data_IF_036107188541
#
_entry.id   IF_036107188541
#
_cell.length_a   1.000
_cell.length_b   1.000
_cell.length_c   1.000
_cell.angle_alpha   90.00
_cell.angle_beta   90.00
_cell.angle_gamma   90.00
#
_symmetry.space_group_name_H-M   'P 1'
#
loop_
_entity.id
_entity.type
_entity.pdbx_description
1 polymer ?
#
# COMPACT_ATOMS: atom_id res chain seq x y z
N UNK A 1 -13.90 -10.51 20.96
CA UNK A 1 -12.91 -10.96 20.35
C UNK A 1 -12.21 -10.18 19.28
N UNK A 2 -11.40 -9.93 19.60
CA UNK A 2 -10.46 -9.05 18.41
C UNK A 2 -9.86 -10.65 17.06
N UNK A 3 -10.30 -10.04 15.84
CA UNK A 3 -9.92 -11.21 15.23
C UNK A 3 -8.34 -11.49 15.76
N UNK A 4 -7.85 -12.54 15.97
CA UNK A 4 -6.35 -12.98 16.15
C UNK A 4 -6.22 -12.47 14.38
N UNK A 5 -4.69 -11.54 14.41
CA UNK A 5 -4.38 -11.30 13.60
C UNK A 5 -3.65 -12.71 13.18
N UNK A 6 -3.42 -13.37 11.75
CA UNK A 6 -3.08 -14.09 11.12
C UNK A 6 -2.04 -13.85 10.00
N UNK A 7 -0.42 -13.39 10.67
CA UNK A 7 0.33 -13.28 10.05
C UNK A 7 1.21 -14.11 9.37
N UNK A 8 1.22 -14.07 8.40
CA UNK A 8 2.68 -14.84 7.63
C UNK A 8 4.26 -14.39 7.72
N UNK A 9 4.71 -13.19 8.05
CA UNK A 9 5.87 -12.61 8.86
C UNK A 9 5.63 -11.55 9.83
N UNK A 10 6.50 -11.96 11.14
CA UNK A 10 6.46 -10.88 12.16
C UNK A 10 7.75 -10.31 12.35
N UNK A 11 7.79 -9.44 12.28
CA UNK A 11 8.63 -8.41 12.60
C UNK A 11 9.42 -7.66 13.58
N UNK A 12 10.42 -7.60 14.71
CA UNK A 12 10.44 -7.19 15.94
C UNK A 12 11.89 -7.05 16.43
N UNK A 13 11.66 -5.32 16.62
CA UNK A 13 12.60 -4.57 17.30
C UNK A 13 12.09 -4.42 18.41
N UNK A 14 12.57 -4.96 19.09
CA UNK A 14 11.91 -4.78 20.75
C UNK A 14 13.18 -5.19 22.19
N UNK A 15 13.55 -4.44 23.08
CA UNK A 15 14.22 -4.83 24.54
C UNK A 15 14.80 -3.37 25.01
N UNK A 16 14.91 -2.20 23.95
CA UNK A 16 15.12 -1.17 24.30
C UNK A 16 15.38 -0.32 25.73
N UNK A 17 13.78 -0.32 25.84
CA UNK A 17 13.25 -0.50 27.35
C UNK A 17 13.55 -0.91 28.50
N UNK A 18 13.75 -2.12 28.41
CA UNK A 18 14.57 -3.28 29.07
C UNK A 18 15.95 -2.47 29.72
N UNK A 19 16.68 -2.28 28.68
CA UNK A 19 18.19 -2.21 29.11
C UNK A 19 17.97 -0.59 29.55
N UNK A 20 17.39 0.37 28.79
CA UNK A 20 17.35 2.12 29.45
C UNK A 20 17.01 2.45 30.49
N UNK A 21 15.65 2.05 30.26
CA UNK A 21 14.87 2.50 31.27
C UNK A 21 14.30 1.89 32.38
N UNK A 22 14.34 0.22 32.38
CA UNK A 22 14.57 -0.77 33.25
C UNK A 22 15.91 -0.90 33.89
N UNK A 23 16.95 -1.01 33.73
CA UNK A 23 18.40 -1.20 33.97
C UNK A 23 18.49 -2.33 33.63
N UNK A 24 17.66 -3.44 32.63
CA UNK A 24 17.70 -4.81 32.54
C UNK A 24 19.11 -4.94 31.89
N UNK A 25 19.57 -6.39 32.70
CA UNK A 25 21.03 -7.29 32.44
C UNK A 25 20.51 -7.28 30.73
N UNK A 26 21.35 -7.07 30.06
CA UNK A 26 21.49 -7.30 28.59
C UNK A 26 20.65 -8.94 28.49
N UNK A 27 21.44 -9.71 29.07
CA UNK A 27 21.79 -11.24 28.50
C UNK A 27 19.95 -11.52 29.30
N UNK A 28 19.76 -11.36 30.49
CA UNK A 28 18.39 -11.61 30.93
C UNK A 28 17.12 -10.78 29.94
N UNK A 29 17.33 -9.73 29.18
CA UNK A 29 16.32 -9.03 28.21
C UNK A 29 16.35 -9.57 27.04
N UNK A 30 17.68 -10.07 26.17
CA UNK A 30 17.28 -10.99 25.45
C UNK A 30 17.21 -12.45 25.87
N UNK A 31 17.35 -12.95 27.20
CA UNK A 31 15.93 -14.28 27.01
C UNK A 31 14.76 -14.18 27.42
N UNK A 32 14.28 -12.97 28.45
CA UNK A 32 12.56 -12.25 27.62
C UNK A 32 12.19 -12.71 26.20
N UNK A 33 12.87 -11.70 24.87
CA UNK A 33 12.35 -11.57 24.05
C UNK A 33 12.65 -12.86 23.11
N UNK A 34 13.59 -13.96 23.72
CA UNK A 34 13.48 -15.52 23.56
C UNK A 34 12.19 -15.85 23.83
N UNK A 35 11.52 -15.85 24.83
CA UNK A 35 10.29 -16.09 25.47
C UNK A 35 9.21 -16.01 24.54
N UNK A 36 9.32 -14.19 24.05
CA UNK A 36 8.24 -14.27 23.72
C UNK A 36 8.28 -14.52 22.17
N UNK A 37 9.50 -14.88 21.51
CA UNK A 37 9.53 -15.45 19.70
C UNK A 37 8.71 -17.42 20.34
N UNK A 38 9.21 -17.44 21.49
CA UNK A 38 8.35 -18.91 21.51
C UNK A 38 6.97 -19.22 21.80
N UNK A 39 6.75 -17.95 22.41
CA UNK A 39 5.06 -17.78 22.50
C UNK A 39 4.41 -17.67 20.98
N UNK A 40 5.17 -16.70 20.28
CA UNK A 40 4.70 -16.29 18.77
C UNK A 40 4.39 -17.40 18.35
N UNK A 41 5.86 -18.75 18.08
CA UNK A 41 5.32 -19.90 17.42
C UNK A 41 4.52 -20.84 18.04
N UNK A 42 4.12 -21.02 19.20
CA UNK A 42 3.39 -21.39 20.27
C UNK A 42 1.86 -21.23 19.88
N UNK A 43 1.46 -19.92 19.31
CA UNK A 43 0.13 -19.10 19.17
C UNK A 43 0.04 -19.24 17.23
N UNK A 44 1.21 -19.26 16.23
CA UNK A 44 1.10 -19.30 15.56
C UNK A 44 2.49 -20.92 14.75
N UNK A 45 2.28 -21.79 14.93
CA UNK A 45 3.41 -22.44 14.04
C UNK A 45 3.36 -22.57 12.37
N UNK A 46 4.45 -22.39 12.40
CA UNK A 46 5.08 -22.33 11.00
C UNK A 46 5.45 -20.57 10.30
N UNK A 47 4.87 -19.68 11.26
CA UNK A 47 4.93 -18.25 11.07
C UNK A 47 6.49 -17.82 10.83
N UNK A 48 6.59 -16.64 10.46
CA UNK A 48 8.38 -16.55 10.11
C UNK A 48 8.57 -15.40 10.91
N UNK A 49 9.51 -15.40 11.98
CA UNK A 49 9.87 -14.43 12.55
C UNK A 49 11.39 -13.77 12.08
N UNK A 50 11.33 -12.66 11.80
CA UNK A 50 12.72 -11.62 11.52
C UNK A 50 12.64 -10.90 12.50
N UNK A 51 14.12 -11.08 13.05
CA UNK A 51 14.61 -9.96 14.63
C UNK A 51 15.24 -8.69 13.97
N UNK A 52 15.35 -7.79 14.22
CA UNK A 52 16.51 -6.76 13.99
C UNK A 52 17.14 -6.50 15.12
N UNK A 53 18.23 -6.66 15.36
CA UNK A 53 19.05 -6.41 16.96
C UNK A 53 18.72 -4.65 17.28
N UNK A 54 19.01 -4.38 18.38
CA UNK A 54 18.60 -3.03 18.89
C UNK A 54 20.10 -2.19 18.54
N UNK A 55 19.12 -0.67 18.34
CA UNK A 55 20.22 0.27 17.54
C UNK A 55 21.70 -0.37 18.01
N UNK A 56 22.99 -0.05 18.03
CA UNK A 56 24.43 0.22 18.65
C UNK A 56 24.73 1.76 19.53
N UNK A 57 23.90 2.79 18.42
CA UNK A 57 24.09 4.23 18.61
C UNK A 57 23.03 4.58 19.80
N UNK A 58 22.51 3.39 20.62
CA UNK A 58 21.31 4.32 21.23
C UNK A 58 22.22 4.69 22.58
N UNK A 59 21.71 6.32 22.75
CA UNK A 59 22.38 6.76 24.46
C UNK A 59 21.79 6.02 25.32
N UNK A 60 23.28 6.00 26.70
CA UNK A 60 23.18 5.78 27.92
C UNK A 60 23.63 4.03 27.96
N UNK A 61 23.38 3.46 26.61
CA UNK A 61 22.99 1.89 27.07
C UNK A 61 24.15 1.30 26.51
N UNK A 62 25.54 2.06 25.97
CA UNK A 62 25.90 1.72 24.77
C UNK A 62 27.24 0.75 25.14
N UNK A 63 27.06 -0.64 24.61
CA UNK A 63 27.83 -1.65 24.92
C UNK A 63 26.94 -3.00 25.44
N UNK A 64 25.77 -2.48 26.08
CA UNK A 64 24.25 -3.06 26.59
C UNK A 64 23.70 -3.68 25.13
N UNK A 65 23.36 -3.00 24.27
CA UNK A 65 22.98 -3.31 22.79
C UNK A 65 23.61 -4.64 22.16
N UNK A 66 25.20 -4.47 22.37
CA UNK A 66 25.88 -5.24 21.89
C UNK A 66 26.19 -6.96 22.52
N UNK A 67 26.04 -6.39 23.68
CA UNK A 67 25.51 -8.04 24.73
C UNK A 67 24.04 -8.53 24.05
N UNK A 68 23.24 -7.70 24.15
CA UNK A 68 22.10 -8.28 23.58
C UNK A 68 22.16 -8.68 22.36
N UNK A 69 22.21 -8.15 21.54
CA UNK A 69 22.33 -7.95 19.78
C UNK A 69 22.77 -9.62 19.14
N UNK A 70 24.40 -10.16 20.33
CA UNK A 70 24.84 -11.42 20.28
C UNK A 70 24.09 -12.13 20.60
N UNK A 71 23.44 -12.29 22.10
CA UNK A 71 22.56 -13.18 22.58
C UNK A 71 21.13 -13.70 21.83
N UNK A 72 20.73 -12.83 21.01
CA UNK A 72 19.94 -12.92 19.85
C UNK A 72 20.67 -13.60 18.80
N UNK A 73 20.96 -13.18 18.28
CA UNK A 73 21.96 -13.71 16.87
C UNK A 73 21.97 -14.60 17.12
N UNK A 74 22.74 -15.29 18.70
CA UNK A 74 23.20 -16.55 18.99
C UNK A 74 21.25 -17.53 18.77
N UNK A 75 20.47 -17.46 18.93
CA UNK A 75 19.43 -18.14 19.00
C UNK A 75 19.14 -19.18 17.34
N UNK A 76 19.65 -17.58 15.95
CA UNK A 76 19.38 -18.62 14.92
C UNK A 76 19.44 -19.64 14.58
N UNK A 77 20.79 -20.22 14.87
CA UNK A 77 21.11 -21.95 14.80
C UNK A 77 19.95 -22.95 15.19
N UNK A 78 19.77 -22.79 16.73
CA UNK A 78 18.89 -23.25 17.42
C UNK A 78 17.65 -23.63 16.84
N UNK A 79 17.21 -22.25 16.53
CA UNK A 79 16.15 -22.03 16.02
C UNK A 79 15.47 -22.97 14.55
N UNK A 80 16.43 -22.52 13.96
CA UNK A 80 16.39 -23.51 12.48
C UNK A 80 16.70 -24.70 12.64
N UNK A 81 17.50 -24.96 13.83
CA UNK A 81 17.17 -26.76 13.57
C UNK A 81 16.36 -27.01 14.48
N UNK A 82 15.59 -26.41 15.01
CA UNK A 82 14.06 -26.87 15.84
C UNK A 82 13.14 -26.53 14.54
N UNK A 83 13.19 -26.45 13.66
CA UNK A 83 12.59 -26.55 12.42
C UNK A 83 11.64 -25.06 12.01
N UNK A 84 11.64 -24.23 13.14
CA UNK A 84 11.52 -22.44 12.89
C UNK A 84 12.18 -21.75 12.12
N UNK A 85 11.12 -21.23 11.94
CA UNK A 85 12.02 -19.82 10.23
C UNK A 85 11.75 -18.59 10.86
N UNK A 86 13.00 -18.64 11.63
CA UNK A 86 13.83 -17.87 12.29
C UNK A 86 14.50 -17.17 11.56
N UNK A 87 14.95 -15.53 11.37
CA UNK A 87 15.66 -14.90 10.84
C UNK A 87 16.49 -13.79 12.06
N UNK A 88 17.81 -13.66 11.91
CA UNK A 88 18.03 -12.01 12.62
C UNK A 88 18.79 -11.40 11.43
N UNK A 89 18.66 -10.14 11.92
CA UNK A 89 18.93 -8.88 11.01
C UNK A 89 19.63 -8.21 12.20
N UNK A 90 21.21 -8.03 11.28
CA UNK A 90 21.86 -7.04 12.15
C UNK A 90 21.33 -5.49 12.27
N UNK A 91 21.19 -4.87 13.34
CA UNK A 91 20.91 -3.23 13.32
C UNK A 91 21.72 -2.28 11.94
N UNK A 92 21.20 -1.29 11.75
CA UNK A 92 22.42 -0.41 11.15
C UNK A 92 22.97 0.31 12.02
N UNK A 93 24.45 1.07 11.49
CA UNK A 93 24.18 2.39 12.09
C UNK A 93 24.00 3.60 11.94
N UNK A 94 23.83 4.64 13.41
CA UNK A 94 22.98 6.06 12.90
C UNK A 94 23.90 6.85 13.23
N UNK A 95 23.43 7.92 12.78
CA UNK A 95 24.51 9.26 13.17
C UNK A 95 23.64 9.89 14.49
N UNK A 96 23.76 9.84 15.34
CA UNK A 96 23.40 10.36 16.89
C UNK A 96 22.94 11.10 16.73
N UNK A 97 23.59 12.48 16.14
CA UNK A 97 23.39 13.78 16.07
C UNK A 97 22.01 14.29 15.21
N UNK A 98 22.33 13.28 14.06
CA UNK A 98 21.56 13.42 13.40
C UNK A 98 20.10 12.90 12.91
N UNK A 99 20.22 11.76 13.21
CA UNK A 99 19.31 10.77 13.21
C UNK A 99 18.38 10.45 14.42
N UNK A 100 18.92 10.62 15.55
CA UNK A 100 18.44 10.26 17.05
C UNK A 100 18.47 11.34 17.67
N UNK A 101 17.03 12.59 17.59
CA UNK A 101 16.90 13.25 18.07
C UNK A 101 16.71 13.76 19.54
N UNK A 102 16.63 12.16 20.02
CA UNK A 102 16.57 12.18 21.52
C UNK A 102 17.32 10.94 22.29
N UNK A 103 18.61 10.70 21.45
CA UNK A 103 19.17 9.65 21.48
C UNK A 103 18.76 8.49 21.53
N UNK A 104 17.64 8.07 21.16
CA UNK A 104 16.67 6.48 21.48
C UNK A 104 16.06 6.37 20.22
N UNK A 105 14.87 7.05 19.62
CA UNK A 105 13.95 7.14 18.84
C UNK A 105 14.54 7.80 17.39
N UNK A 106 15.01 6.78 16.27
CA UNK A 106 15.43 7.37 14.84
C UNK A 106 14.14 8.39 14.64
N UNK A 107 14.85 9.30 13.46
CA UNK A 107 13.92 10.20 12.69
C UNK A 107 13.78 9.39 11.48
N UNK A 108 13.02 9.71 10.44
CA UNK A 108 12.62 9.30 9.24
C UNK A 108 14.18 9.05 8.27
N UNK A 109 15.49 9.77 8.49
CA UNK A 109 16.27 9.20 7.89
C UNK A 109 16.89 7.78 8.85
N UNK A 110 16.93 7.57 9.73
CA UNK A 110 17.43 6.73 10.70
C UNK A 110 16.42 5.51 10.60
N UNK A 111 14.80 5.43 10.49
CA UNK A 111 13.69 4.29 10.13
C UNK A 111 13.85 4.15 8.24
N UNK A 112 14.73 4.61 7.50
CA UNK A 112 14.80 4.35 6.16
C UNK A 112 15.94 3.37 6.25
N UNK A 113 16.92 3.68 6.84
CA UNK A 113 17.78 2.58 7.30
C UNK A 113 17.85 1.18 7.91
N UNK A 114 16.51 1.14 9.29
CA UNK A 114 16.33 0.13 9.64
C UNK A 114 15.23 -0.52 8.61
N UNK A 115 14.41 0.22 7.66
CA UNK A 115 13.75 -0.62 6.87
C UNK A 115 14.90 -1.53 5.75
N UNK A 116 15.76 -0.93 5.49
CA UNK A 116 16.71 -1.29 4.21
C UNK A 116 17.31 -2.49 4.75
N UNK A 117 17.11 -2.37 5.99
CA UNK A 117 17.95 -3.74 7.07
C UNK A 117 17.30 -4.95 6.99
N UNK A 118 16.02 -4.51 6.90
CA UNK A 118 14.81 -5.83 7.21
C UNK A 118 14.52 -6.38 5.68
N UNK A 119 14.33 -5.09 4.75
CA UNK A 119 14.23 -5.64 3.41
C UNK A 119 14.57 -7.14 2.78
N UNK A 120 16.36 -6.70 2.68
CA UNK A 120 16.77 -8.41 2.30
C UNK A 120 16.34 -9.39 2.75
N UNK A 121 16.29 -9.30 4.43
CA UNK A 121 15.71 -9.88 5.20
C UNK A 121 14.12 -11.36 5.05
N UNK A 122 13.64 -10.25 4.43
CA UNK A 122 12.19 -10.27 4.13
C UNK A 122 11.68 -11.00 2.75
N UNK A 123 12.82 -10.45 1.58
CA UNK A 123 13.13 -11.25 0.48
C UNK A 123 13.96 -12.74 0.49
N UNK A 124 14.82 -12.97 1.35
CA UNK A 124 15.57 -13.90 1.40
C UNK A 124 14.10 -15.05 1.93
N UNK A 125 13.35 -14.27 3.44
CA UNK A 125 12.52 -15.61 3.70
C UNK A 125 11.29 -15.81 2.84
N UNK A 126 11.14 -15.01 1.58
CA UNK A 126 10.60 -15.11 0.23
C UNK A 126 11.08 -15.89 -0.54
N UNK A 127 12.05 -15.77 -0.26
CA UNK A 127 13.28 -17.08 -1.53
C UNK A 127 13.03 -18.64 -0.71
N UNK A 128 13.33 -18.47 0.37
CA UNK A 128 13.19 -19.78 1.21
C UNK A 128 11.89 -20.33 1.68
N UNK A 129 10.79 -20.08 0.63
CA UNK A 129 9.55 -20.38 0.93
C UNK A 129 8.99 -20.76 2.30
N UNK A 130 9.41 -19.34 3.28
CA UNK A 130 9.16 -19.38 4.58
C UNK A 130 8.30 -18.48 4.66
N UNK A 131 7.80 -16.96 3.54
CA UNK A 131 6.81 -16.24 3.51
C UNK A 131 6.16 -16.30 2.31
N UNK A 132 5.10 -16.26 2.11
CA UNK A 132 4.44 -15.65 0.71
C UNK A 132 4.66 -14.23 0.71
N UNK A 133 5.22 -13.64 -1.09
CA UNK A 133 4.64 -12.45 -0.90
C UNK A 133 3.46 -12.71 -0.60
N UNK A 134 2.36 -11.65 -0.09
CA UNK A 134 1.25 -11.39 -0.52
C UNK A 134 1.47 -10.74 -1.91
N UNK A 135 0.19 -11.81 -2.57
CA UNK A 135 0.05 -10.82 -3.83
C UNK A 135 0.13 -9.46 -3.58
N UNK A 136 0.90 -8.16 -3.88
CA UNK A 136 0.52 -7.02 -3.74
C UNK A 136 -1.23 -7.17 -4.18
N UNK A 137 -1.87 -6.10 -3.52
CA UNK A 137 -3.29 -5.88 -4.30
C UNK A 137 -2.70 -5.60 -6.19
N UNK A 138 -3.06 -7.04 -6.70
CA UNK A 138 -2.17 -7.22 -7.52
C UNK A 138 -2.94 -6.68 -8.96
N UNK A 139 -2.39 -5.38 -9.15
CA UNK A 139 -2.81 -4.59 -10.09
C UNK A 139 -4.26 -4.73 -10.44
N UNK A 140 -5.25 -5.31 -10.15
CA UNK A 140 -6.53 -5.13 -10.00
C UNK A 140 -7.57 -3.83 -9.98
N UNK A 141 -6.59 -3.42 -8.90
CA UNK A 141 -6.84 -2.04 -8.89
C UNK A 141 -6.78 -0.84 -9.99
N UNK A 142 -7.69 -0.48 -10.95
CA UNK A 142 -7.54 0.31 -11.66
C UNK A 142 -6.57 1.89 -11.32
N UNK A 143 -5.75 1.99 -12.67
CA UNK A 143 -5.38 3.72 -12.37
C UNK A 143 -5.78 3.98 -13.72
N UNK A 144 -5.81 5.22 -13.90
CA UNK A 144 -6.24 6.09 -14.92
C UNK A 144 -7.27 7.15 -14.75
N UNK A 145 -7.65 7.00 -13.98
CA UNK A 145 -9.12 7.84 -13.59
C UNK A 145 -10.05 7.80 -14.67
N UNK A 146 -10.87 8.65 -14.87
CA UNK A 146 -12.16 8.77 -15.44
C UNK A 146 -11.42 9.26 -17.07
N UNK A 147 -10.15 9.06 -17.53
CA UNK A 147 -9.95 9.55 -19.21
C UNK A 147 -10.54 8.19 -20.09
N UNK A 148 -9.58 8.20 -21.32
CA UNK A 148 -10.00 6.77 -22.11
C UNK A 148 -9.05 5.60 -21.62
N UNK A 149 -7.48 5.82 -20.99
CA UNK A 149 -6.58 5.02 -20.93
C UNK A 149 -6.56 4.33 -19.06
N UNK A 150 -7.13 3.11 -19.23
CA UNK A 150 -6.72 2.35 -17.65
C UNK A 150 -5.48 1.40 -17.70
N UNK A 151 -5.56 0.99 -16.24
CA UNK A 151 -4.11 0.08 -16.21
C UNK A 151 -4.85 -1.04 -15.13
N UNK A 152 -4.92 -1.77 -15.17
CA UNK A 152 -5.39 -2.58 -14.76
C UNK A 152 -4.62 -4.77 -15.28
N UNK A 153 -4.43 -5.44 -13.97
CA UNK A 153 -4.14 -7.02 -14.57
C UNK A 153 -5.66 -7.38 -14.96
N UNK A 154 -5.30 -7.69 -16.42
CA UNK A 154 -6.94 -7.61 -17.19
C UNK A 154 -6.79 -9.53 -17.25
N UNK A 155 -5.94 -10.25 -16.96
CA UNK A 155 -5.28 -11.96 -17.21
C UNK A 155 -5.07 -12.46 -15.98
N UNK A 156 -4.67 -11.82 -15.10
CA UNK A 156 -4.65 -12.28 -13.73
C UNK A 156 -2.77 -12.42 -13.63
N UNK A 157 -2.01 -12.81 -14.49
CA UNK A 157 -0.62 -12.79 -14.58
C UNK A 157 0.26 -12.22 -13.80
N UNK A 158 -0.44 -11.31 -13.06
CA UNK A 158 0.78 -10.23 -12.43
C UNK A 158 0.87 -8.79 -12.92
N UNK A 159 0.99 -8.76 -13.99
CA UNK A 159 1.40 -7.41 -14.69
C UNK A 159 0.41 -6.83 -15.20
N UNK A 160 0.95 -5.44 -14.98
CA UNK A 160 -0.52 -4.39 -15.11
C UNK A 160 -0.56 -4.42 -16.62
N UNK A 161 -2.03 -4.35 -17.24
CA UNK A 161 -2.17 -4.26 -18.66
C UNK A 161 -2.56 -3.03 -18.88
N UNK A 162 -2.32 -2.48 -20.31
CA UNK A 162 -3.23 -1.47 -20.86
C UNK A 162 -4.52 -1.45 -21.29
N UNK A 163 -5.71 -0.86 -20.76
CA UNK A 163 -7.07 -1.11 -21.09
C UNK A 163 -7.42 0.37 -21.85
N UNK A 164 -7.72 0.62 -22.92
CA UNK A 164 -9.10 1.96 -23.37
C UNK A 164 -9.91 1.45 -23.50
N UNK A 165 -11.09 2.26 -22.48
CA UNK A 165 -12.26 2.64 -22.69
C UNK A 165 -13.05 3.68 -22.97
N UNK A 166 -14.30 2.99 -24.51
CA UNK A 166 -14.93 4.32 -25.10
C UNK A 166 -15.87 4.76 -24.33
N UNK A 167 -16.63 5.53 -24.73
CA UNK A 167 -17.51 6.67 -24.25
C UNK A 167 -19.00 5.42 -23.68
N UNK A 168 -18.93 4.36 -24.90
CA UNK A 168 -19.77 3.56 -24.47
C UNK A 168 -19.15 2.27 -23.46
N UNK A 169 -18.57 2.47 -22.99
CA UNK A 169 -17.77 1.07 -21.95
C UNK A 169 -17.18 0.23 -22.96
N UNK A 170 -17.14 0.08 -23.97
CA UNK A 170 -16.41 -0.65 -24.57
C UNK A 170 -14.69 -0.85 -24.11
N UNK A 171 -14.46 -2.02 -24.15
CA UNK A 171 -13.02 -2.47 -23.52
C UNK A 171 -11.67 -2.74 -24.40
N UNK A 172 -11.00 -2.12 -25.17
CA UNK A 172 -9.97 -3.48 -25.49
C UNK A 172 -8.69 -3.09 -24.72
N UNK A 173 -8.00 -4.00 -24.91
CA UNK A 173 -7.05 -4.89 -23.83
C UNK A 173 -5.90 -4.90 -24.77
N UNK A 174 -4.66 -4.31 -24.14
CA UNK A 174 -3.12 -4.97 -24.44
C UNK A 174 -2.36 -5.51 -23.41
N UNK A 175 -1.97 -6.35 -23.56
CA UNK A 175 -1.61 -7.43 -22.43
C UNK A 175 0.19 -7.07 -22.46
N UNK A 176 -0.01 -7.28 -21.07
CA UNK A 176 1.73 -6.78 -20.84
C UNK A 176 2.36 -8.23 -20.21
N UNK A 177 2.57 -8.74 -21.67
CA UNK A 177 3.73 -10.03 -21.28
C UNK A 177 5.04 -9.80 -21.16
N UNK A 178 5.62 -11.20 -20.52
CA UNK A 178 6.95 -10.88 -20.40
C UNK A 178 7.86 -11.30 -21.70
N UNK A 179 7.30 -11.73 -23.25
CA UNK A 179 7.61 -11.09 -24.66
C UNK A 179 7.44 -10.28 -24.64
N UNK A 180 6.39 -9.03 -24.47
CA UNK A 180 6.25 -7.46 -24.54
C UNK A 180 4.78 -7.74 -24.69
N UNK A 181 4.54 -6.11 -25.51
CA UNK A 181 2.70 -6.23 -25.40
C UNK A 181 2.49 -6.99 -26.53
N UNK A 182 1.36 -7.75 -26.33
CA UNK A 182 0.26 -8.07 -27.06
C UNK A 182 -1.02 -7.29 -27.16
N UNK A 183 -1.38 -7.11 -28.01
CA UNK A 183 -2.48 -6.69 -28.31
C UNK A 183 -4.11 -7.30 -28.50
N UNK A 184 -4.52 -7.82 -27.91
CA UNK A 184 -5.75 -8.64 -27.75
C UNK A 184 -7.48 -7.92 -28.20
N UNK A 185 -7.31 -6.66 -28.45
CA UNK A 185 -8.19 -5.76 -29.31
C UNK A 185 -9.72 -5.60 -28.26
N UNK A 186 -10.87 -5.84 -29.19
CA UNK A 186 -11.97 -5.61 -27.77
C UNK A 186 -12.05 -6.56 -27.15
N UNK A 187 -12.15 -6.67 -25.76
CA UNK A 187 -12.51 -7.70 -24.72
C UNK A 187 -13.97 -7.47 -24.22
N UNK A 188 -14.33 -6.35 -23.98
CA UNK A 188 -15.82 -5.70 -23.62
C UNK A 188 -16.32 -4.92 -24.57
N UNK A 189 -17.94 -5.23 -25.35
CA UNK A 189 -18.64 -4.34 -25.95
C UNK A 189 -19.45 -2.85 -25.35
N UNK A 190 -18.94 -2.95 -24.12
CA UNK A 190 -19.71 -1.73 -23.19
C UNK A 190 -21.19 -2.18 -22.45
N UNK A 191 -21.44 -1.04 -21.43
CA UNK A 191 -22.84 -1.53 -21.01
C UNK A 191 -23.29 0.27 -20.59
N UNK A 192 -22.86 1.59 -21.53
CA UNK A 192 -23.02 2.53 -21.15
C UNK A 192 -22.79 3.55 -22.49
N UNK A 193 -22.89 4.75 -22.31
CA UNK A 193 -22.87 5.91 -23.16
C UNK A 193 -22.00 6.96 -22.40
N UNK A 194 -21.76 6.24 -20.93
CA UNK A 194 -20.65 7.39 -20.55
C UNK A 194 -19.60 6.62 -20.01
N UNK A 195 -18.46 6.70 -20.57
CA UNK A 195 -17.14 5.73 -19.97
C UNK A 195 -16.61 6.13 -18.09
N UNK A 196 -16.67 7.02 -17.87
CA UNK A 196 -16.77 7.34 -16.30
C UNK A 196 -17.41 6.70 -15.53
N UNK A 197 -18.53 5.78 -15.68
CA UNK A 197 -19.12 5.12 -15.00
C UNK A 197 -18.93 3.85 -15.18
N UNK A 198 -17.50 3.38 -15.83
CA UNK A 198 -16.88 2.05 -15.70
C UNK A 198 -15.61 1.81 -15.03
N UNK A 199 -15.38 1.02 -14.26
CA UNK A 199 -14.44 0.79 -13.86
C UNK A 199 -14.11 -0.89 -13.88
N UNK A 200 -13.01 -1.34 -13.62
CA UNK A 200 -12.46 -2.18 -13.86
C UNK A 200 -11.02 -2.96 -13.21
N UNK A 201 -11.93 -3.47 -12.05
CA UNK A 201 -11.01 -4.04 -11.05
C UNK A 201 -11.65 -5.54 -10.40
N UNK A 202 -10.64 -5.87 -9.82
CA UNK A 202 -10.88 -7.36 -9.11
C UNK A 202 -11.85 -7.34 -7.96
N UNK A 203 -12.98 -8.08 -8.18
CA UNK A 203 -13.67 -7.44 -7.37
C UNK A 203 -14.07 -9.26 -6.66
N UNK A 204 -14.20 -9.88 -7.32
CA UNK A 204 -14.16 -11.62 -6.43
C UNK A 204 -12.39 -12.55 -5.94
N UNK A 205 -11.55 -11.31 -5.97
CA UNK A 205 -10.43 -11.96 -5.70
C UNK A 205 -9.81 -13.04 -6.55
N UNK A 206 -9.99 -13.15 -7.38
CA UNK A 206 -9.65 -14.07 -8.28
C UNK A 206 -7.92 -13.88 -8.65
N UNK A 207 -7.60 -12.56 -8.74
CA UNK A 207 -6.56 -11.92 -9.31
C UNK A 207 -6.85 -11.06 -10.97
N UNK A 208 -7.84 -11.33 -11.62
CA UNK A 208 -8.11 -10.84 -12.92
C UNK A 208 -9.30 -9.48 -13.02
N UNK A 209 -9.07 -8.08 -13.30
CA UNK A 209 -9.58 -6.97 -13.33
C UNK A 209 -11.17 -7.41 -13.72
N UNK A 210 -12.62 -7.25 -13.05
CA UNK A 210 -13.73 -7.17 -13.67
C UNK A 210 -14.30 -6.02 -14.38
N UNK A 211 -15.35 -5.90 -14.91
CA UNK A 211 -15.88 -5.26 -15.41
C UNK A 211 -17.16 -4.45 -14.68
N UNK A 212 -16.83 -3.36 -13.88
CA UNK A 212 -17.84 -2.64 -13.00
C UNK A 212 -18.74 -1.52 -13.83
N UNK A 213 -20.26 -1.73 -14.10
CA UNK A 213 -20.83 -0.45 -14.23
C UNK A 213 -21.35 -0.01 -13.05
N UNK A 214 -21.19 1.50 -12.58
CA UNK A 214 -21.72 2.65 -11.63
C UNK A 214 -22.89 3.39 -12.41
N UNK A 215 -23.75 2.92 -11.85
CA UNK A 215 -25.02 3.89 -12.42
C UNK A 215 -24.91 5.52 -11.73
N UNK A 216 -25.39 6.25 -12.00
CA UNK A 216 -25.64 7.62 -11.30
C UNK A 216 -25.90 7.78 -9.55
N UNK A 217 -26.60 6.75 -9.12
CA UNK A 217 -26.83 6.19 -7.72
C UNK A 217 -25.73 5.71 -7.00
N UNK A 218 -25.03 5.97 -8.01
CA UNK A 218 -23.79 5.00 -7.14
C UNK A 218 -23.90 3.46 -7.23
N UNK A 219 -25.15 2.93 -7.50
CA UNK A 219 -25.10 1.71 -7.75
C UNK A 219 -24.53 0.83 -8.82
N UNK A 220 -24.06 -0.53 -8.22
CA UNK A 220 -22.91 -1.41 -8.92
C UNK A 220 -23.71 -2.66 -9.90
N UNK A 221 -23.26 -2.63 -10.77
CA UNK A 221 -23.45 -4.22 -11.22
C UNK A 221 -22.16 -4.22 -11.78
N UNK A 222 -21.82 -5.88 -11.70
CA UNK A 222 -20.53 -6.59 -11.88
C UNK A 222 -20.76 -7.49 -13.04
N UNK A 223 -19.86 -7.69 -13.80
CA UNK A 223 -19.32 -8.47 -14.94
C UNK A 223 -18.26 -9.46 -14.49
N UNK A 224 -18.43 -10.31 -13.95
CA UNK A 224 -17.16 -11.20 -13.81
C UNK A 224 -16.27 -11.63 -15.19
N UNK A 225 -14.62 -11.46 -14.77
CA UNK A 225 -13.78 -12.17 -16.22
C UNK A 225 -13.64 -13.02 -15.94
N UNK A 226 -13.93 -13.90 -17.05
CA UNK A 226 -13.86 -15.17 -17.57
C UNK A 226 -12.78 -15.51 -18.82
N UNK A 227 -11.97 -14.29 -19.54
CA UNK A 227 -11.10 -14.08 -20.40
C UNK A 227 -12.23 -13.06 -21.46
N UNK A 228 -12.63 -12.22 -21.20
CA UNK A 228 -13.50 -11.75 -21.62
C UNK A 228 -14.13 -12.00 -22.89
N UNK A 229 -14.58 -11.14 -24.11
CA UNK A 229 -15.01 -11.09 -25.22
C UNK A 229 -13.95 -12.28 -25.72
N UNK A 230 -12.89 -12.06 -26.13
CA UNK A 230 -11.66 -12.90 -26.47
C UNK A 230 -11.95 -14.73 -26.22
N UNK A 231 -12.88 -15.19 -25.44
CA UNK A 231 -13.47 -16.40 -24.91
C UNK A 231 -14.62 -16.87 -25.22
N UNK A 232 -15.28 -15.59 -26.73
CA UNK A 232 -16.36 -16.06 -27.04
C UNK A 232 -17.58 -15.90 -25.52
N UNK A 233 -18.71 -16.17 -25.87
CA UNK A 233 -20.22 -15.68 -25.24
C UNK A 233 -20.22 -16.15 -23.92
N UNK A 234 -19.29 -16.50 -23.72
CA UNK A 234 -19.02 -16.74 -21.46
C UNK A 234 -17.87 -16.45 -20.92
N UNK A 235 -16.92 -15.49 -22.08
CA UNK A 235 -15.69 -14.73 -21.04
C UNK A 235 -16.06 -13.66 -20.31
N UNK A 236 -17.79 -13.24 -20.16
CA UNK A 236 -17.74 -12.66 -19.17
C UNK A 236 -18.96 -13.28 -18.60
N UNK A 237 -18.83 -13.58 -16.48
CA UNK A 237 -19.96 -13.64 -16.33
C UNK A 237 -21.07 -12.46 -15.58
N UNK A 238 -22.25 -11.93 -16.24
CA UNK A 238 -23.05 -10.80 -15.10
C UNK A 238 -23.16 -11.80 -13.94
N UNK A 239 -22.88 -11.05 -12.76
CA UNK A 239 -23.30 -11.49 -11.61
C UNK A 239 -24.57 -10.46 -10.49
N UNK A 240 -24.82 -8.99 -11.83
CA UNK A 240 -25.82 -8.48 -11.61
C UNK A 240 -25.75 -7.34 -10.39
N UNK A 241 -26.74 -6.61 -9.85
CA UNK A 241 -26.18 -5.16 -8.80
C UNK A 241 -25.85 -5.94 -7.76
N UNK A 242 -24.68 -5.15 -7.15
CA UNK A 242 -24.08 -5.88 -6.40
C UNK A 242 -24.00 -4.91 -5.17
N UNK A 243 -24.33 -3.90 -5.20
CA UNK A 243 -24.53 -2.39 -4.81
C UNK A 243 -25.66 -1.77 -4.95
N UNK A 244 -26.38 -1.40 -4.20
CA UNK A 244 -27.50 -0.10 -4.24
C UNK A 244 -27.05 1.13 -4.60
N UNK A 245 -25.65 1.33 -3.96
CA UNK A 245 -25.18 2.82 -4.13
C UNK A 245 -25.37 3.69 -3.07
N UNK A 246 -24.74 5.06 -2.63
CA UNK A 246 -24.25 5.32 -1.12
C UNK A 246 -24.61 7.22 -1.35
N UNK A 247 -24.66 7.08 -3.19
CA UNK A 247 -24.62 8.64 -3.77
C UNK A 247 -25.15 8.48 -4.59
N UNK A 248 -25.81 10.28 -4.85
CA UNK A 248 -26.45 10.27 -6.51
C UNK A 248 -25.29 10.72 -7.12
N UNK A 249 -23.58 10.68 -7.32
CA UNK A 249 -22.64 11.14 -8.06
C UNK A 249 -21.76 10.18 -8.29
N UNK A 250 -21.92 8.95 -9.36
CA UNK A 250 -20.96 8.36 -9.66
C UNK A 250 -19.33 8.54 -9.54
N UNK A 251 -19.33 9.93 -10.05
CA UNK A 251 -17.63 9.64 -9.52
C UNK A 251 -17.30 10.42 -8.24
N UNK A 252 -18.09 9.96 -7.39
CA UNK A 252 -17.19 10.16 -5.67
C UNK A 252 -16.90 8.62 -5.48
N UNK A 253 -17.59 7.65 -6.63
CA UNK A 253 -17.55 6.16 -6.64
C UNK A 253 -15.67 5.76 -6.49
N UNK A 254 -15.15 4.77 -6.10
CA UNK A 254 -13.82 4.20 -6.17
C UNK A 254 -14.08 2.79 -5.57
N UNK A 255 -12.94 2.02 -6.06
CA UNK A 255 -13.01 0.84 -5.37
C UNK A 255 -11.40 0.64 -5.17
N UNK A 256 -10.82 0.36 -4.02
CA UNK A 256 -9.94 -0.17 -3.42
C UNK A 256 -9.52 -1.48 -2.58
N UNK A 257 -9.06 -2.15 -2.68
CA UNK A 257 -9.22 -3.16 -1.58
C UNK A 257 -8.25 -2.47 -0.41
N UNK A 258 -9.34 -2.12 0.64
CA UNK A 258 -9.13 -1.27 1.33
C UNK A 258 -8.58 -1.86 2.79
N UNK A 259 -8.95 -3.35 3.34
CA UNK A 259 -8.92 -4.65 4.48
C UNK A 259 -7.85 -4.95 3.83
N UNK A 260 -7.29 -5.39 2.80
CA UNK A 260 -6.36 -6.15 2.51
C UNK A 260 -6.67 -7.89 2.07
N UNK A 261 -7.89 -8.13 1.76
CA UNK A 261 -8.51 -9.52 1.63
C UNK A 261 -8.47 -9.93 0.56
N UNK A 262 -7.84 -8.78 -0.89
CA UNK A 262 -7.87 -9.18 -2.38
C UNK A 262 -8.93 -9.09 -2.88
N UNK A 263 -10.22 -8.50 -2.61
CA UNK A 263 -11.32 -8.07 -3.41
C UNK A 263 -11.23 -6.34 -3.25
N UNK A 264 -11.54 -5.97 -4.60
CA UNK A 264 -12.23 -4.35 -4.40
C UNK A 264 -13.26 -4.24 -3.34
N UNK A 265 -13.42 -3.33 -2.16
CA UNK A 265 -14.67 -2.59 -1.85
C UNK A 265 -14.63 -1.68 -2.47
N UNK A 266 -16.00 -0.76 -1.84
CA UNK A 266 -16.89 0.00 -2.35
C UNK A 266 -16.39 1.36 -1.55
N UNK A 267 -15.92 2.17 -2.37
CA UNK A 267 -15.62 3.47 -1.42
C UNK A 267 -16.34 4.89 -2.15
N UNK A 268 -16.96 5.31 -1.07
CA UNK A 268 -17.63 6.97 -2.02
C UNK A 268 -16.75 7.86 -1.08
N UNK A 269 -15.99 8.68 -1.93
CA UNK A 269 -15.11 9.92 -1.70
C UNK A 269 -15.96 11.50 -1.63
N UNK A 270 -16.19 12.06 -0.54
CA UNK A 270 -16.90 12.73 -0.75
C UNK A 270 -15.99 14.34 -0.51
N UNK A 271 -17.09 15.14 -1.11
CA UNK A 271 -15.67 16.88 -1.32
C UNK A 271 -15.03 17.20 -0.67
N UNK A 272 -14.86 16.77 0.62
CA UNK A 272 -14.32 17.34 1.62
C UNK A 272 -13.12 16.25 1.91
N UNK A 273 -12.78 15.58 1.10
CA UNK A 273 -12.00 14.41 0.98
C UNK A 273 -12.71 13.27 1.97
N UNK A 274 -13.22 13.27 2.52
CA UNK A 274 -13.98 12.07 3.76
C UNK A 274 -14.34 11.04 2.84
N UNK A 275 -13.56 9.64 3.22
CA UNK A 275 -14.02 8.31 2.73
C UNK A 275 -14.73 7.68 3.83
N UNK A 276 -15.45 7.47 2.67
CA UNK A 276 -16.74 5.85 3.87
C UNK A 276 -16.58 4.63 2.53
N UNK A 277 -15.59 3.35 3.60
CA UNK A 277 -15.57 2.30 2.79
C UNK A 277 -16.51 1.33 3.09
N UNK A 278 -17.03 0.55 2.07
CA UNK A 278 -17.79 -0.41 2.48
C UNK A 278 -16.92 -2.03 2.44
N UNK A 279 -16.63 -2.72 2.84
CA UNK A 279 -15.82 -4.34 2.60
C UNK A 279 -16.75 -5.24 1.79
N UNK A 280 -16.22 -5.36 0.86
CA UNK A 280 -17.03 -6.95 0.14
C UNK A 280 -16.96 -8.19 0.85
N UNK A 281 -17.76 -7.84 1.51
CA UNK A 281 -18.02 -9.86 1.81
C UNK A 281 -18.96 -10.45 0.86
N UNK A 282 -18.47 -10.06 -0.33
CA UNK A 282 -20.19 -10.98 -1.58
C UNK A 282 -21.04 -9.49 -1.95
N UNK A 283 -21.29 -8.62 -1.40
CA UNK A 283 -22.17 -7.49 -1.75
C UNK A 283 -23.48 -7.44 -1.23
N UNK A 284 -24.61 -6.76 -1.69
CA UNK A 284 -25.54 -6.61 -1.37
C UNK A 284 -26.28 -7.94 -1.79
N UNK A 285 -27.30 -8.73 -1.18
CA UNK A 285 -27.64 -9.50 -1.61
C UNK A 285 -29.02 -9.43 -2.89
N UNK A 286 -29.09 -10.02 -3.63
CA UNK A 286 -30.07 -9.59 -4.83
C UNK A 286 -31.48 -10.38 -4.49
N UNK A 287 -32.70 -9.36 -4.07
CA UNK A 287 -33.75 -9.50 -3.86
C UNK A 287 -33.90 -9.17 -1.73
N UNK A 288 -33.06 -9.00 -1.12
CA UNK A 288 -32.87 -8.57 -0.18
C UNK A 288 -33.47 -7.00 0.35
N UNK A 289 -34.79 -6.72 -0.05
CA UNK A 289 -35.38 -5.16 0.23
C UNK A 289 -34.90 -4.38 1.51
N UNK A 290 -34.37 -4.30 1.55
CA UNK A 290 -33.48 -2.69 2.93
C UNK A 290 -32.73 -3.08 3.83
N UNK A 291 -32.04 -3.70 3.72
CA UNK A 291 -31.16 -4.24 5.12
C UNK A 291 -29.70 -4.42 4.26
N UNK A 292 -28.95 -3.12 4.88
CA UNK A 292 -27.58 -3.47 4.83
C UNK A 292 -26.43 -4.67 5.06
N UNK A 293 -26.36 -5.38 4.06
CA UNK A 293 -25.08 -6.59 4.69
C UNK A 293 -23.39 -5.63 4.70
N UNK A 294 -23.69 -4.47 4.79
CA UNK A 294 -22.62 -3.89 4.68
C UNK A 294 -22.14 -3.46 6.46
N UNK A 295 -21.04 -4.21 7.02
CA UNK A 295 -20.36 -3.78 8.28
C UNK A 295 -19.27 -2.15 8.18
N UNK A 296 -20.32 -1.39 8.49
CA UNK A 296 -19.14 -0.27 8.44
C UNK A 296 -18.29 -0.59 8.90
N UNK A 297 -16.60 -0.07 8.78
CA UNK A 297 -15.79 0.40 9.78
C UNK A 297 -15.78 1.37 10.09
N UNK A 298 -15.29 2.23 11.01
CA UNK A 298 -15.58 2.98 11.87
C UNK A 298 -13.51 3.19 12.25
N UNK A 299 -13.32 4.03 11.37
CA UNK A 299 -12.23 4.48 11.49
C UNK A 299 -11.61 4.45 13.12
N UNK A 300 -10.75 3.43 13.52
CA UNK A 300 -10.84 3.12 15.16
C UNK A 300 -9.91 4.82 15.18
N UNK A 301 -10.01 5.32 16.86
CA UNK A 301 -9.18 6.44 16.43
C UNK A 301 -7.85 6.21 17.22
N UNK A 302 -6.71 6.96 16.92
CA UNK A 302 -5.41 6.82 17.22
C UNK A 302 -5.56 5.81 18.57
N UNK A 303 -4.48 5.23 18.78
CA UNK A 303 -4.31 4.38 19.92
C UNK A 303 -4.45 5.87 20.93
N UNK A 304 -5.49 6.24 21.72
CA UNK A 304 -5.29 6.95 23.48
C UNK A 304 -4.42 6.28 24.04
N UNK A 305 -3.52 7.29 24.37
CA UNK A 305 -2.59 7.01 25.81
C UNK A 305 -3.25 6.58 26.69
N UNK A 306 -2.68 5.36 26.70
CA UNK A 306 -3.57 4.71 28.11
C UNK A 306 -3.16 4.63 29.17
N UNK A 307 -3.25 6.21 29.87
CA UNK A 307 -3.27 6.36 31.58
C UNK A 307 -1.57 6.32 31.85
N UNK A 308 -1.20 7.38 31.96
CA UNK A 308 -0.65 7.72 33.62
C UNK A 308 -1.43 8.35 34.50
N UNK A 309 -1.85 7.91 35.27
CA UNK A 309 -2.61 7.89 36.56
C UNK A 309 -1.35 8.95 37.04
N UNK A 310 -2.17 10.11 37.14
CA UNK A 310 -1.49 11.63 38.37
C UNK A 310 -2.86 12.05 39.12
N UNK A 311 -2.22 11.89 40.24
CA UNK A 311 -2.05 11.84 41.44
C UNK A 311 -2.58 13.47 41.55
N UNK A 312 -3.92 14.42 42.17
CA UNK A 312 -3.96 15.77 42.30
C UNK A 312 -3.41 16.17 43.44
N UNK A 313 -2.77 17.24 43.06
CA UNK A 313 -2.02 18.10 43.93
C UNK A 313 -2.73 19.33 43.62
N UNK A 314 -3.46 19.92 44.38
CA UNK A 314 -3.94 21.43 44.05
C UNK A 314 -2.99 22.28 44.52
N UNK A 315 -2.96 23.51 43.33
CA UNK A 315 -2.14 24.81 43.45
C UNK A 315 -2.67 25.98 43.30
N UNK A 316 -3.17 26.94 43.76
CA UNK A 316 -4.07 28.11 43.75
C UNK A 316 -3.77 28.63 42.52
N UNK A 317 -5.52 29.54 42.06
CA UNK A 317 -5.56 30.92 41.24
C UNK A 317 -4.97 31.84 41.71
N UNK A 318 -4.83 32.65 40.52
CA UNK A 318 -4.95 34.58 40.95
C UNK A 318 -4.55 34.81 39.56
N UNK A 319 -5.45 36.12 39.24
CA UNK A 319 -5.84 36.18 37.94
C UNK A 319 -5.06 37.87 37.08
N UNK A 320 -5.48 38.02 35.75
CA UNK A 320 -6.00 38.77 35.42
C UNK A 320 -4.54 39.15 34.42
N UNK A 321 -4.67 40.15 33.18
CA UNK A 321 -5.70 40.85 32.70
C UNK A 321 -5.01 40.91 30.71
N UNK A 322 -5.90 41.15 30.00
CA UNK A 322 -6.43 41.60 28.67
C UNK A 322 -5.83 42.93 28.45
N UNK A 323 -5.39 43.11 27.21
CA UNK A 323 -6.33 43.74 26.22
C UNK A 323 -5.90 44.11 24.73
N UNK A 324 -7.00 43.84 23.85
CA UNK A 324 -7.10 44.37 23.02
C UNK A 324 -6.54 45.42 21.28
N UNK A 325 -6.56 44.01 20.74
CA UNK A 325 -7.03 44.76 19.06
C UNK A 325 -6.27 46.06 18.02
N UNK A 326 -6.38 46.43 17.24
CA UNK A 326 -5.60 45.85 15.82
C UNK A 326 -5.37 46.99 14.56
N UNK A 327 -3.85 46.85 13.99
CA UNK A 327 -3.72 47.70 12.51
C UNK A 327 -3.35 46.74 11.39
N UNK A 328 -4.04 46.93 10.36
CA UNK A 328 -3.46 46.73 8.66
C UNK A 328 -2.77 47.95 8.47
N UNK A 329 -1.91 47.33 7.17
CA UNK A 329 -1.30 47.83 6.17
C UNK A 329 -0.70 46.99 4.96
N UNK A 330 -1.12 47.15 3.83
CA UNK A 330 -0.74 46.43 2.55
C UNK A 330 0.28 47.55 2.43
N UNK A 331 0.76 47.10 0.68
CA UNK A 331 1.42 46.35 0.27
C UNK A 331 2.99 46.85 -0.49
N UNK A 332 4.04 46.70 -1.14
CA UNK A 332 5.11 46.45 -2.21
C UNK A 332 5.04 46.16 -3.48
N UNK A 333 4.66 47.26 -4.33
CA UNK A 333 4.83 46.84 -5.97
C UNK A 333 6.28 47.40 -6.00
N UNK A 334 7.03 47.09 -6.96
CA UNK A 334 7.96 47.81 -7.93
C UNK A 334 7.92 46.89 -8.97
N UNK A 335 7.30 47.39 -10.10
CA UNK A 335 7.72 47.36 -11.85
C UNK A 335 9.03 47.17 -12.56
N UNK A 336 9.25 47.11 -13.31
CA UNK A 336 9.88 47.54 -14.44
C UNK A 336 9.99 46.19 -15.92
N UNK A 337 9.40 47.03 -16.46
CA UNK A 337 9.11 45.94 -18.01
C UNK A 337 10.65 45.93 -18.92
N UNK A 338 10.72 45.12 -19.95
CA UNK A 338 9.78 44.28 -20.92
C UNK A 338 10.91 43.40 -22.11
N UNK A 339 10.77 42.09 -22.34
CA UNK A 339 10.42 41.86 -24.01
C UNK A 339 10.60 40.70 -24.48
N UNK A 340 10.12 40.07 -25.21
CA UNK A 340 10.69 38.64 -25.81
C UNK A 340 10.74 37.59 -25.58
N UNK A 341 9.51 36.82 -26.70
CA UNK A 341 9.28 36.01 -27.21
C UNK A 341 10.11 34.38 -26.95
N UNK A 342 9.35 33.78 -26.97
CA UNK A 342 9.65 32.09 -27.42
C UNK A 342 10.47 30.65 -27.37
N UNK A 343 9.93 30.06 -27.22
CA UNK A 343 10.26 28.45 -27.81
C UNK A 343 10.79 27.44 -26.36
N UNK A 344 10.42 26.30 -26.53
CA UNK A 344 11.01 25.87 -25.99
C UNK A 344 12.40 24.81 -26.22
N UNK A 345 13.27 23.68 -25.38
CA UNK A 345 14.08 23.28 -25.98
C UNK A 345 14.12 21.48 -25.34
N UNK A 346 13.82 20.85 -26.34
CA UNK A 346 13.34 19.21 -26.46
C UNK A 346 15.02 18.71 -25.84
N UNK A 347 15.70 17.88 -24.98
CA UNK A 347 16.77 17.08 -25.49
C UNK A 347 17.20 16.49 -26.23
N UNK A 348 18.38 16.85 -27.11
CA UNK A 348 19.23 16.28 -27.93
C UNK A 348 20.43 15.45 -27.76
N UNK A 349 20.10 14.13 -27.84
CA UNK A 349 21.44 13.14 -27.94
C UNK A 349 21.89 12.60 -29.13
N UNK A 350 23.53 12.62 -29.46
CA UNK A 350 24.09 12.31 -30.58
C UNK A 350 23.79 11.38 -31.26
N UNK A 351 23.97 11.37 -32.87
CA UNK A 351 24.04 10.21 -33.90
C UNK A 351 25.82 10.22 -34.30
N UNK A 352 26.30 9.03 -34.59
CA UNK A 352 27.31 9.12 -35.23
C UNK A 352 26.75 8.44 -36.64
N UNK A 353 27.73 8.61 -37.78
CA UNK A 353 27.91 9.22 -39.33
C UNK A 353 27.90 7.18 -39.94
N UNK A 354 26.92 7.84 -41.06
CA UNK A 354 27.64 7.05 -42.23
C UNK A 354 28.27 7.75 -43.54
N UNK A 355 29.24 7.00 -44.18
CA UNK A 355 29.47 7.04 -45.63
C UNK A 355 29.52 5.87 -46.59
N UNK A 356 30.03 5.76 -47.62
CA UNK A 356 28.48 6.43 -48.67
C UNK A 356 28.66 4.94 -49.98
N UNK A 357 27.54 5.58 -50.88
CA UNK A 357 26.51 5.21 -51.89
C UNK A 357 27.48 3.90 -52.98
N UNK A 358 26.72 2.75 -52.93
CA UNK A 358 26.71 2.17 -54.41
C UNK A 358 25.49 1.66 -55.20
N UNK A 359 25.12 1.82 -56.39
CA UNK A 359 24.35 1.40 -57.20
C UNK A 359 23.81 -0.31 -57.39
N UNK A 360 22.42 -0.68 -57.68
CA UNK A 360 22.38 -1.82 -58.29
C UNK A 360 20.39 -2.20 -58.03
N UNK A 361 20.46 -2.47 -59.24
CA UNK A 361 18.90 -2.58 -59.60
C UNK A 361 18.84 -4.14 -59.64
N UNK A 362 17.19 -4.70 -59.39
CA UNK A 362 16.39 -5.50 -60.21
C UNK A 362 15.06 -5.84 -59.45
N UNK A 363 14.41 -5.50 -60.97
CA UNK A 363 12.76 -5.97 -61.00
C UNK A 363 12.25 -7.38 -60.61
N UNK A 364 11.01 -7.42 -60.06
CA UNK A 364 9.88 -8.34 -61.65
C UNK A 364 8.84 -8.25 -60.50
N UNK A 365 7.91 -7.52 -61.01
CA UNK A 365 6.32 -8.30 -61.48
C UNK A 365 5.32 -8.25 -60.49
#
# INVERSE_FOLDING_TARGET
>A
MQAAADPDVVLLHLGINDLKWHGADPASAAAELKGLIDDIYRNRPGVTVIVQGLLPDTTEVEGKTGVFNAAVAGQEISRRNAGQRFRYVAPPRLDVAAELPDGTHPNDAGYVKMAAAYDPAIEQAISDGWARRATAPRAGTEAGGAGPVRWADFDGDGRTDQLTIADNGEVRARLNRAEGWQDVGRVATGTTIDKSRVRITDYDGDGKADYLYIAASGAVTVYLNQGGDASGPNGWRSIGQVAWGTTTQHEQVRFADFDGDGRADYLTIADNGGVTAHLNRGGDPAGAGGGSAWVRSRPEPPPTEAGSASRTTTATAVPTTTPSTPMAASPRTSTEAATGTAAGRAWDGPRPASPPTTTGYISRT
#
